data_IF_003221942908
#
_entry.id   IF_003221942908
#
_cell.length_a   1.000
_cell.length_b   1.000
_cell.length_c   1.000
_cell.angle_alpha   90.00
_cell.angle_beta   90.00
_cell.angle_gamma   90.00
#
_symmetry.space_group_name_H-M   'P 1'
#
loop_
_entity.id
_entity.type
_entity.pdbx_description
1 polymer ?
#
# COMPACT_ATOMS: atom_id res chain seq x y z
N UNK A 1 -10.64 -13.65 -3.18
CA UNK A 1 -10.41 -12.52 -2.46
C UNK A 1 -11.52 -11.37 -3.11
N UNK A 2 -10.70 -11.44 -4.72
CA UNK A 2 -11.63 -10.37 -5.32
C UNK A 2 -12.97 -9.50 -4.88
N UNK A 3 -14.31 -11.03 -4.88
CA UNK A 3 -15.45 -11.00 -4.91
C UNK A 3 -15.63 -11.03 -3.36
N UNK A 4 -14.63 -11.14 -2.25
CA UNK A 4 -14.84 -11.01 -0.85
C UNK A 4 -14.42 -9.41 -0.68
N UNK A 5 -13.25 -8.99 -1.19
CA UNK A 5 -13.31 -7.32 -1.46
C UNK A 5 -14.26 -6.16 -1.48
N UNK A 6 -14.92 -6.74 -2.87
CA UNK A 6 -15.74 -6.06 -3.21
C UNK A 6 -17.28 -6.48 -2.34
N UNK A 7 -17.67 -7.36 -1.90
CA UNK A 7 -18.91 -7.34 -0.85
C UNK A 7 -18.31 -6.69 0.22
N UNK A 8 -17.69 -6.46 0.80
CA UNK A 8 -16.42 -5.70 2.18
C UNK A 8 -16.72 -4.11 1.46
N UNK A 9 -16.24 -3.93 0.16
CA UNK A 9 -16.19 -2.47 0.09
C UNK A 9 -17.40 -1.48 -0.33
N UNK A 10 -18.62 -2.37 -0.20
CA UNK A 10 -20.01 -1.94 -0.13
C UNK A 10 -19.96 -1.65 1.14
N UNK A 11 -19.48 -1.51 1.80
CA UNK A 11 -19.63 -1.61 3.48
C UNK A 11 -18.97 -0.30 3.67
N UNK A 12 -17.65 -1.24 3.61
CA UNK A 12 -16.24 0.20 3.94
C UNK A 12 -15.15 0.09 2.57
N UNK A 13 -15.73 1.60 1.50
CA UNK A 13 -14.63 1.54 0.50
C UNK A 13 -13.07 1.07 0.68
N UNK A 14 -12.75 1.67 1.93
CA UNK A 14 -10.86 1.73 2.37
C UNK A 14 -10.62 0.21 2.24
N UNK A 15 -11.30 -0.94 1.99
CA UNK A 15 -10.60 -1.79 1.57
C UNK A 15 -9.41 -2.44 0.62
N UNK A 16 -8.71 -3.28 1.32
CA UNK A 16 -7.16 -3.74 0.95
C UNK A 16 -7.52 -5.58 0.32
N UNK A 17 -8.45 -6.14 0.87
CA UNK A 17 -8.25 -7.27 0.26
C UNK A 17 -8.47 -7.21 -1.34
N UNK A 18 -9.48 -6.41 -1.68
CA UNK A 18 -9.48 -6.53 -3.01
C UNK A 18 -8.72 -6.41 -3.67
N UNK A 19 -7.19 -5.57 -3.64
CA UNK A 19 -6.43 -4.45 -3.89
C UNK A 19 -5.38 -5.87 -4.09
N UNK A 20 -5.50 -6.72 -3.10
CA UNK A 20 -4.38 -8.18 -2.60
C UNK A 20 -4.55 -9.41 -4.06
N UNK A 21 -6.24 -9.28 -4.21
CA UNK A 21 -6.62 -10.14 -4.99
C UNK A 21 -6.55 -9.76 -6.28
N UNK A 22 -6.68 -8.15 -6.74
CA UNK A 22 -6.21 -8.44 -7.89
C UNK A 22 -4.84 -8.25 -8.53
N UNK A 23 -3.84 -8.06 -7.48
CA UNK A 23 -2.68 -7.92 -7.66
C UNK A 23 -2.00 -9.56 -7.38
N UNK A 24 -2.46 -10.61 -6.74
CA UNK A 24 -2.17 -11.94 -6.34
C UNK A 24 -3.10 -12.58 -8.28
N UNK A 25 -3.97 -12.39 -8.71
CA UNK A 25 -4.51 -12.59 -10.28
C UNK A 25 -3.84 -12.32 -11.43
N UNK A 26 -2.92 -10.86 -11.20
CA UNK A 26 -2.51 -10.31 -12.41
C UNK A 26 -0.92 -10.97 -12.26
N UNK A 27 -0.19 -11.34 -10.83
CA UNK A 27 0.67 -11.76 -11.15
C UNK A 27 1.31 -13.55 -10.85
N UNK A 28 0.16 -13.78 -10.69
CA UNK A 28 0.22 -15.45 -10.58
C UNK A 28 0.11 -15.55 -11.91
N UNK A 29 0.04 -15.48 -12.82
CA UNK A 29 0.26 -16.20 -14.17
C UNK A 29 1.78 -16.25 -14.60
N UNK A 30 2.67 -15.05 -14.16
CA UNK A 30 3.99 -14.70 -14.34
C UNK A 30 4.79 -15.02 -13.38
N UNK A 31 3.86 -15.76 -11.95
CA UNK A 31 5.04 -16.74 -10.96
C UNK A 31 4.83 -18.18 -11.52
N UNK A 32 3.57 -18.35 -11.72
CA UNK A 32 3.45 -20.14 -12.17
C UNK A 32 4.45 -20.30 -13.42
N UNK A 33 4.76 -19.30 -14.56
CA UNK A 33 5.53 -19.29 -15.65
C UNK A 33 7.11 -18.92 -15.22
N UNK A 34 7.26 -18.73 -14.25
CA UNK A 34 8.54 -18.23 -13.83
C UNK A 34 9.21 -17.31 -14.54
N UNK A 35 8.05 -16.05 -15.06
CA UNK A 35 8.79 -14.71 -15.77
C UNK A 35 8.98 -13.88 -14.89
N UNK A 36 10.27 -14.03 -14.24
CA UNK A 36 10.11 -12.97 -13.38
C UNK A 36 11.22 -11.99 -13.34
N UNK A 37 11.45 -11.72 -14.84
CA UNK A 37 11.78 -10.59 -15.59
C UNK A 37 10.24 -9.15 -16.03
N UNK A 38 9.49 -9.98 -15.97
CA UNK A 38 8.18 -9.41 -16.28
C UNK A 38 7.53 -9.17 -14.85
N UNK A 39 7.50 -9.64 -14.13
CA UNK A 39 7.24 -9.43 -12.31
C UNK A 39 8.10 -8.46 -12.14
N UNK A 40 9.49 -7.97 -12.13
CA UNK A 40 10.06 -7.37 -11.38
C UNK A 40 10.15 -6.02 -12.61
N UNK A 41 9.98 -6.02 -14.00
CA UNK A 41 9.67 -4.45 -13.97
C UNK A 41 8.73 -3.82 -14.41
N UNK A 42 7.26 -5.09 -13.79
CA UNK A 42 5.95 -4.13 -13.85
C UNK A 42 6.75 -3.76 -11.97
N UNK A 43 6.79 -4.76 -11.01
CA UNK A 43 7.39 -4.21 -10.27
C UNK A 43 8.08 -2.73 -9.79
N UNK A 44 9.43 -2.71 -10.53
CA UNK A 44 10.41 -1.49 -10.69
C UNK A 44 9.17 -0.39 -11.26
N UNK A 45 8.53 -0.41 -12.22
CA UNK A 45 7.97 0.39 -12.86
C UNK A 45 6.67 1.35 -11.97
N UNK A 46 5.97 -0.06 -10.64
CA UNK A 46 4.88 0.63 -10.10
C UNK A 46 5.97 1.76 -8.96
N UNK A 47 7.23 0.93 -8.46
CA UNK A 47 7.61 1.43 -7.75
C UNK A 47 8.34 2.69 -8.07
N UNK A 48 8.47 2.84 -9.17
CA UNK A 48 9.55 4.35 -9.78
C UNK A 48 7.67 5.52 -9.57
N UNK A 49 6.60 4.73 -9.97
CA UNK A 49 5.31 5.59 -10.23
C UNK A 49 4.75 5.98 -8.81
N UNK A 50 5.02 5.38 -7.77
CA UNK A 50 5.06 5.53 -6.46
C UNK A 50 5.60 6.29 -5.69
N UNK A 51 7.07 6.33 -6.05
CA UNK A 51 7.90 7.30 -5.96
C UNK A 51 7.83 8.76 -6.23
N UNK A 52 7.39 8.70 -7.47
CA UNK A 52 7.19 9.87 -8.29
C UNK A 52 5.59 10.35 -8.36
N UNK A 53 4.63 9.73 -7.03
CA UNK A 53 3.68 10.46 -6.61
C UNK A 53 4.04 10.72 -5.45
N UNK A 54 4.77 9.95 -4.53
CA UNK A 54 5.74 10.90 -3.08
C UNK A 54 6.57 12.00 -3.02
N UNK A 55 6.91 12.18 -4.12
CA UNK A 55 7.80 13.20 -4.49
C UNK A 55 6.34 14.53 -4.85
N UNK A 56 5.56 13.96 -5.41
CA UNK A 56 4.41 14.82 -5.80
C UNK A 56 3.99 15.46 -4.91
N UNK A 57 3.34 14.59 -4.07
CA UNK A 57 2.59 14.74 -2.69
C UNK A 57 3.84 15.65 -1.75
N UNK A 58 4.86 15.63 -1.71
CA UNK A 58 5.81 16.30 -1.15
C UNK A 58 6.00 17.66 -1.46
N UNK A 59 5.49 18.27 -2.53
CA UNK A 59 5.56 19.34 -2.92
C UNK A 59 4.07 19.80 -3.44
N UNK A 60 3.08 19.13 -2.84
CA UNK A 60 1.71 19.77 -3.18
C UNK A 60 1.53 20.32 -2.21
N UNK A 61 0.22 21.14 -2.68
CA UNK A 61 -0.24 22.18 -1.85
C UNK A 61 -0.88 21.82 -0.40
N UNK A 62 -1.33 22.77 0.24
CA UNK A 62 -1.95 22.19 1.38
C UNK A 62 -3.64 21.99 0.97
N UNK A 63 -4.12 22.54 -0.06
CA UNK A 63 -5.32 22.40 -0.41
C UNK A 63 -5.75 21.06 -1.37
N UNK A 64 -3.98 20.76 -2.35
CA UNK A 64 -4.15 18.98 -2.58
C UNK A 64 -4.19 18.19 -1.68
N UNK A 65 -3.42 18.52 -0.63
CA UNK A 65 -3.42 17.64 0.50
C UNK A 65 -4.61 17.53 1.15
N UNK A 66 -5.93 18.22 1.23
CA UNK A 66 -6.82 18.65 1.94
C UNK A 66 -7.53 17.29 1.26
N UNK A 67 -8.04 17.95 -0.04
CA UNK A 67 -8.63 16.81 -0.56
C UNK A 67 -8.06 15.21 -0.74
N UNK A 68 -6.81 15.04 -1.23
CA UNK A 68 -6.57 13.63 -0.98
C UNK A 68 -6.46 13.17 0.43
N UNK A 69 -6.42 13.82 1.42
CA UNK A 69 -6.73 13.42 2.67
C UNK A 69 -8.02 12.95 3.18
N UNK A 70 -9.24 13.22 2.04
CA UNK A 70 -10.44 13.32 2.48
C UNK A 70 -10.50 14.66 3.96
N UNK A 71 -9.69 15.28 3.88
CA UNK A 71 -10.10 16.22 5.05
C UNK A 71 -11.30 17.34 4.66
N UNK A 72 -11.25 17.75 3.19
CA UNK A 72 -12.21 18.39 2.76
C UNK A 72 -13.36 17.36 1.92
N UNK A 73 -14.52 17.61 2.46
CA UNK A 73 -15.46 17.20 1.94
C UNK A 73 -15.78 17.06 0.35
N UNK A 74 -15.70 15.99 -0.32
CA UNK A 74 -15.48 15.77 -1.45
C UNK A 74 -16.94 16.35 -2.25
N UNK A 75 -17.01 17.43 -2.79
CA UNK A 75 -18.25 17.82 -3.33
C UNK A 75 -18.63 17.21 -4.58
N UNK A 76 -17.78 15.66 -4.70
CA UNK A 76 -18.34 14.94 -6.02
C UNK A 76 -19.39 13.75 -4.88
N UNK A 77 -20.23 14.81 -4.24
CA UNK A 77 -21.59 14.03 -3.46
C UNK A 77 -22.12 14.01 -4.86
N UNK A 78 -22.61 13.09 -5.93
CA UNK A 78 -23.12 12.38 -6.52
C UNK A 78 -24.55 11.97 -5.53
N UNK A 79 -25.69 12.46 -5.56
CA UNK A 79 -26.54 12.04 -5.40
C UNK A 79 -26.95 10.44 -5.82
N UNK A 80 -25.90 9.22 -5.48
CA UNK A 80 -26.03 8.39 -5.58
C UNK A 80 -26.59 7.66 -3.93
N UNK A 81 -27.17 6.22 -4.39
CA UNK A 81 -27.69 5.29 -3.28
C UNK A 81 -26.24 5.15 -2.12
N UNK A 82 -26.23 5.14 -0.89
CA UNK A 82 -24.46 5.03 -0.26
C UNK A 82 -24.09 3.85 -0.59
N UNK A 83 -24.54 2.86 -0.97
CA UNK A 83 -24.06 1.44 -1.61
C UNK A 83 -23.28 1.62 -2.73
N UNK A 84 -23.94 2.07 -3.89
CA UNK A 84 -23.27 2.56 -4.79
C UNK A 84 -22.18 4.12 -5.25
N UNK A 85 -22.22 4.72 -4.19
CA UNK A 85 -21.42 5.78 -3.62
C UNK A 85 -20.31 4.69 -3.57
N UNK A 86 -20.14 3.70 -2.32
CA UNK A 86 -19.12 3.12 -1.96
C UNK A 86 -18.45 2.09 -3.12
N UNK A 87 -19.31 1.82 -4.02
CA UNK A 87 -18.69 0.82 -5.00
C UNK A 87 -17.82 1.89 -5.71
N UNK A 88 -18.28 3.11 -6.19
CA UNK A 88 -17.44 3.99 -6.71
C UNK A 88 -16.18 3.69 -6.41
N UNK A 89 -16.20 4.61 -5.14
CA UNK A 89 -14.96 4.60 -4.26
C UNK A 89 -14.34 3.78 -3.91
N UNK A 90 -14.65 2.60 -3.52
CA UNK A 90 -13.50 1.94 -3.38
C UNK A 90 -13.26 0.59 -5.04
N UNK A 91 -13.85 1.03 -5.79
CA UNK A 91 -13.43 0.76 -7.34
C UNK A 91 -11.49 1.73 -7.46
N UNK A 92 -12.22 3.21 -7.01
CA UNK A 92 -11.24 4.10 -7.70
C UNK A 92 -10.01 3.83 -6.89
N UNK A 93 -10.46 3.59 -5.05
CA UNK A 93 -9.32 3.07 -4.07
C UNK A 93 -8.41 1.87 -4.37
N UNK A 94 -9.22 0.92 -5.01
CA UNK A 94 -8.26 -0.43 -5.90
C UNK A 94 -7.27 -0.33 -6.40
N UNK A 95 -8.24 0.84 -7.75
CA UNK A 95 -6.72 1.03 -8.72
C UNK A 95 -5.38 2.23 -8.01
N UNK A 96 -5.96 2.82 -7.33
CA UNK A 96 -5.35 3.63 -6.58
C UNK A 96 -4.31 3.11 -5.69
N UNK A 97 -4.47 2.24 -4.51
CA UNK A 97 -3.77 1.03 -4.00
C UNK A 97 -2.91 0.24 -4.79
N UNK A 98 -3.49 -0.32 -6.02
CA UNK A 98 -2.67 -1.51 -7.13
C UNK A 98 -1.50 -0.43 -7.49
N UNK A 99 -1.80 0.77 -8.27
CA UNK A 99 -0.70 1.82 -8.80
C UNK A 99 -0.03 2.40 -7.74
N UNK A 100 -0.42 2.93 -6.74
CA UNK A 100 0.19 4.01 -5.86
C UNK A 100 0.51 3.56 -4.23
N UNK A 101 0.31 2.47 -4.03
CA UNK A 101 0.51 2.16 -2.99
C UNK A 101 1.56 0.63 -3.13
N UNK A 102 2.63 0.59 -2.20
CA UNK A 102 3.51 -0.38 -2.07
C UNK A 102 3.08 -1.56 -2.42
N UNK A 103 2.15 -2.06 -2.72
CA UNK A 103 1.34 -3.09 -2.61
C UNK A 103 2.22 -4.45 -3.74
N UNK A 104 2.05 -4.10 -5.02
CA UNK A 104 3.08 -4.54 -6.08
C UNK A 104 4.57 -4.96 -5.55
N UNK A 105 5.30 -4.01 -5.19
CA UNK A 105 7.06 -4.02 -4.58
C UNK A 105 6.74 -5.13 -3.63
N UNK A 106 6.14 -5.31 -2.58
CA UNK A 106 5.41 -6.36 -1.40
C UNK A 106 5.41 -7.00 -1.99
N UNK A 107 4.54 -7.80 -2.88
CA UNK A 107 4.10 -9.10 -3.72
C UNK A 107 5.13 -9.21 -4.08
N UNK A 108 5.95 -8.61 -4.86
CA UNK A 108 7.73 -8.96 -5.55
C UNK A 108 7.99 -9.39 -4.55
N UNK A 109 8.63 -8.44 -3.44
CA UNK A 109 10.09 -9.46 -2.13
C UNK A 109 9.21 -10.33 -1.56
N UNK A 110 7.78 -10.49 -1.44
CA UNK A 110 7.54 -11.64 -0.80
C UNK A 110 7.49 -13.10 -1.62
N UNK A 111 7.71 -12.41 -2.63
CA UNK A 111 7.99 -13.63 -4.22
C UNK A 111 9.15 -14.14 -3.59
N UNK A 112 10.20 -13.19 -3.75
CA UNK A 112 11.51 -13.62 -3.49
C UNK A 112 12.03 -14.47 -2.08
N UNK A 113 11.35 -13.49 -1.15
CA UNK A 113 11.97 -14.02 -0.19
C UNK A 113 11.45 -15.46 0.25
N UNK A 114 9.97 -16.02 -0.69
CA UNK A 114 9.77 -17.33 -0.79
C UNK A 114 10.77 -18.22 -1.56
N UNK A 115 11.46 -17.59 -2.64
CA UNK A 115 12.65 -18.34 -2.96
C UNK A 115 13.47 -18.73 -2.55
N UNK A 116 13.91 -17.76 -1.66
CA UNK A 116 15.27 -18.56 -1.00
C UNK A 116 14.92 -19.16 0.10
N UNK A 117 13.95 -19.59 0.37
CA UNK A 117 13.64 -20.77 1.60
C UNK A 117 13.49 -20.01 2.82
N UNK A 118 13.11 -19.07 3.02
CA UNK A 118 13.63 -18.44 4.41
C UNK A 118 12.24 -18.60 4.79
N UNK A 119 10.97 -18.74 4.38
CA UNK A 119 9.52 -19.38 4.73
C UNK A 119 9.44 -20.92 5.34
N UNK A 120 10.30 -21.37 4.11
CA UNK A 120 10.45 -22.89 4.51
C UNK A 120 11.42 -23.45 5.52
N UNK A 121 13.00 -22.75 5.68
CA UNK A 121 13.63 -23.14 6.56
C UNK A 121 13.84 -22.03 7.44
N UNK A 122 13.15 -21.30 8.35
CA UNK A 122 13.58 -20.43 8.96
C UNK A 122 14.26 -20.66 10.20
N UNK A 123 14.43 -21.56 10.50
CA UNK A 123 15.67 -22.49 11.97
C UNK A 123 17.33 -21.49 10.57
N UNK A 124 17.39 -21.66 9.41
CA UNK A 124 18.57 -21.44 8.97
C UNK A 124 18.24 -19.83 8.69
N UNK A 125 17.95 -18.96 9.03
CA UNK A 125 17.77 -17.44 8.62
C UNK A 125 17.16 -16.96 9.54
N UNK A 126 17.79 -17.34 11.31
CA UNK A 126 16.86 -16.61 12.05
C UNK A 126 17.71 -15.50 12.32
N UNK A 127 18.75 -14.75 12.23
CA UNK A 127 19.38 -13.78 12.33
C UNK A 127 18.33 -12.67 11.10
N UNK A 128 18.54 -13.05 10.04
CA UNK A 128 17.41 -12.50 9.28
C UNK A 128 16.11 -11.87 9.65
N UNK A 129 15.72 -12.94 9.83
CA UNK A 129 14.06 -12.58 10.33
C UNK A 129 13.89 -12.04 11.69
N UNK A 130 14.77 -11.83 12.64
CA UNK A 130 15.35 -11.60 13.62
C UNK A 130 15.22 -9.86 13.49
N UNK A 131 16.30 -9.42 12.64
CA UNK A 131 16.36 -8.09 12.10
C UNK A 131 15.48 -7.52 11.50
N UNK A 132 14.68 -8.33 10.48
CA UNK A 132 13.54 -7.81 9.74
C UNK A 132 12.24 -7.47 10.49
N UNK A 133 12.11 -8.59 11.45
CA UNK A 133 11.27 -8.31 12.38
C UNK A 133 11.44 -7.21 13.57
N UNK A 134 12.66 -6.78 14.34
CA UNK A 134 12.75 -5.96 15.39
C UNK A 134 12.91 -4.57 14.11
N UNK A 135 13.70 -4.41 13.03
CA UNK A 135 14.05 -3.61 12.34
C UNK A 135 12.75 -2.95 11.53
N UNK A 136 11.76 -4.19 10.56
CA UNK A 136 10.50 -3.36 10.69
C UNK A 136 9.33 -2.93 11.05
N UNK A 137 9.47 -3.65 12.39
CA UNK A 137 8.73 -3.26 13.51
C UNK A 137 8.94 -1.99 14.29
N UNK A 138 10.28 -1.60 14.39
CA UNK A 138 10.82 -0.74 14.58
C UNK A 138 10.46 0.77 14.28
N UNK A 139 10.95 0.85 12.61
CA UNK A 139 10.30 1.43 11.51
C UNK A 139 8.91 1.74 11.55
N UNK A 140 8.56 0.85 11.90
CA UNK A 140 6.55 0.73 11.50
C UNK A 140 5.86 1.72 12.67
N UNK A 141 6.54 1.15 13.74
CA UNK A 141 5.95 1.78 14.73
C UNK A 141 6.41 3.42 14.63
N UNK A 142 7.81 3.57 14.23
CA UNK A 142 8.16 5.44 14.53
C UNK A 142 7.64 5.72 13.37
N UNK A 143 7.29 5.26 12.28
CA UNK A 143 6.20 6.18 11.32
C UNK A 143 5.09 6.09 12.05
N UNK A 144 4.26 5.29 12.34
CA UNK A 144 3.14 5.39 13.15
C UNK A 144 2.81 6.08 14.03
N UNK A 145 4.16 6.54 15.00
CA UNK A 145 4.24 7.48 15.81
C UNK A 145 3.98 9.12 15.27
N UNK A 146 5.46 9.17 14.44
CA UNK A 146 5.55 10.60 13.85
C UNK A 146 3.97 10.72 12.66
N UNK A 147 3.55 9.98 11.92
CA UNK A 147 2.42 10.55 11.54
C UNK A 147 1.37 10.82 12.31
N UNK A 148 1.03 9.86 13.79
CA UNK A 148 -0.17 11.06 14.66
C UNK A 148 0.19 11.57 14.93
N UNK A 149 1.57 12.27 15.12
CA UNK A 149 1.86 13.61 16.15
C UNK A 149 2.15 14.61 14.33
N UNK A 150 2.60 14.43 13.74
CA UNK A 150 1.88 15.30 12.23
C UNK A 150 0.58 15.60 12.11
N UNK A 151 -0.24 14.82 12.35
CA UNK A 151 -2.03 14.97 12.26
C UNK A 151 -2.05 15.98 13.25
N UNK A 152 -1.87 16.44 14.47
CA UNK A 152 -1.79 17.19 15.23
C UNK A 152 -1.26 18.67 14.85
N UNK A 153 -0.83 18.84 13.72
CA UNK A 153 0.20 20.26 13.71
C UNK A 153 -0.77 20.55 12.34
N UNK A 154 -0.22 21.76 11.76
CA UNK A 154 -1.36 22.31 10.69
C UNK A 154 -1.32 21.43 9.28
N UNK A 155 -1.85 21.16 8.61
CA UNK A 155 -2.30 21.04 7.72
C UNK A 155 -1.16 21.14 6.37
N UNK A 156 -0.27 22.22 6.14
CA UNK A 156 0.73 22.28 5.69
C UNK A 156 1.91 21.41 6.18
N UNK A 157 1.99 20.54 7.40
CA UNK A 157 2.70 19.54 7.84
C UNK A 157 2.96 18.17 6.83
N UNK A 158 1.85 18.12 6.31
CA UNK A 158 0.98 16.41 6.42
C UNK A 158 1.77 16.54 4.80
N UNK A 159 2.37 17.12 3.69
CA UNK A 159 2.88 16.63 2.39
C UNK A 159 3.27 15.79 3.05
N UNK A 160 4.46 15.50 3.41
CA UNK A 160 5.82 14.44 3.48
C UNK A 160 5.81 13.28 4.66
N UNK A 161 4.48 13.60 5.82
CA UNK A 161 3.65 12.85 6.54
C UNK A 161 2.94 11.57 5.59
N UNK A 162 1.88 12.71 4.93
CA UNK A 162 1.20 11.59 3.95
C UNK A 162 1.85 10.69 2.75
N UNK A 163 2.75 11.04 2.20
CA UNK A 163 4.07 10.06 1.24
C UNK A 163 5.07 9.28 1.95
N UNK A 164 5.38 9.54 3.46
CA UNK A 164 6.36 8.84 4.23
C UNK A 164 5.44 7.51 4.69
N UNK A 165 3.90 7.68 4.95
CA UNK A 165 3.43 6.69 5.54
C UNK A 165 3.24 5.34 4.83
N UNK A 166 3.59 5.62 3.60
CA UNK A 166 3.58 4.51 2.66
C UNK A 166 4.71 3.71 2.83
N UNK A 167 5.96 4.34 3.05
CA UNK A 167 7.25 3.78 3.08
C UNK A 167 7.22 3.39 4.48
N UNK A 168 6.94 3.61 5.35
CA UNK A 168 6.58 2.78 6.69
C UNK A 168 5.92 1.96 7.06
N UNK A 169 4.43 1.93 5.81
CA UNK A 169 4.07 0.71 5.74
C UNK A 169 4.89 -0.18 5.48
N UNK A 170 5.52 -0.20 4.36
CA UNK A 170 6.29 -1.47 4.00
C UNK A 170 7.20 -1.95 4.80
N UNK A 171 8.01 -1.04 5.51
CA UNK A 171 9.37 -1.47 6.32
C UNK A 171 8.16 -2.55 7.65
N UNK A 172 6.91 -1.72 8.33
CA UNK A 172 6.32 -2.48 9.31
C UNK A 172 5.99 -4.02 8.44
N UNK A 173 5.56 -3.92 7.41
CA UNK A 173 5.17 -5.36 6.83
C UNK A 173 6.40 -6.47 6.79
N UNK A 174 7.97 -5.89 7.07
CA UNK A 174 8.67 -7.14 6.79
C UNK A 174 8.84 -7.20 8.49
N UNK A 175 8.35 -6.78 9.01
CA UNK A 175 8.40 -7.46 10.83
C UNK A 175 7.71 -8.07 11.08
N UNK A 176 6.79 -8.45 10.55
CA UNK A 176 5.33 -9.18 10.44
C UNK A 176 6.13 -10.96 9.82
N UNK A 177 7.21 -10.96 8.99
CA UNK A 177 7.52 -12.10 9.01
C UNK A 177 8.55 -12.73 9.84
#
# INVERSE_FOLDING_TARGET
MILFGFVHGIFFPGDIIGAYGLVAVLFAGCLARKQYTLLYSAGAFITLLAAANFLAMGFASPETIAVWSGAQESQFTIALPWFAANIVEWTIALFIQVLLALIVPAAVLGARLADTGIIIHPERHRGLLAAMGIGGLTVGAGGALHSALTKMMPISAWPWDFAAKELFGLASACGWL
#
